data_IF_291464683625
#
_entry.id   IF_291464683625
#
_cell.length_a   1.000
_cell.length_b   1.000
_cell.length_c   1.000
_cell.angle_alpha   90.00
_cell.angle_beta   90.00
_cell.angle_gamma   90.00
#
_symmetry.space_group_name_H-M   'P 1'
#
loop_
_entity.id
_entity.type
_entity.pdbx_description
1 polymer ?
#
# COMPACT_ATOMS: atom_id res chain seq x y z
N UNK A 1 -49.31 -16.36 -53.03
CA UNK A 1 -48.70 -15.60 -52.73
C UNK A 1 -48.00 -16.25 -51.35
N UNK A 2 -47.46 -17.48 -51.23
CA UNK A 2 -46.54 -17.78 -49.66
C UNK A 2 -45.52 -18.16 -49.74
N UNK A 3 -44.76 -17.02 -48.97
CA UNK A 3 -42.95 -17.32 -48.51
C UNK A 3 -42.97 -18.34 -47.65
N UNK A 4 -41.64 -18.86 -48.42
CA UNK A 4 -41.00 -20.05 -47.11
C UNK A 4 -40.06 -19.46 -46.06
N UNK A 5 -40.20 -20.04 -45.16
CA UNK A 5 -39.97 -19.78 -43.80
C UNK A 5 -38.54 -20.25 -43.88
N UNK A 6 -37.56 -19.52 -42.73
CA UNK A 6 -35.87 -19.41 -42.67
C UNK A 6 -35.76 -20.78 -41.78
N UNK A 7 -34.75 -21.49 -42.08
CA UNK A 7 -33.67 -22.58 -41.59
C UNK A 7 -32.69 -22.00 -40.33
N UNK A 8 -32.28 -22.77 -39.36
CA UNK A 8 -31.95 -22.23 -38.01
C UNK A 8 -30.32 -22.23 -38.06
N UNK A 9 -29.17 -21.21 -37.81
CA UNK A 9 -28.11 -21.38 -37.38
C UNK A 9 -27.23 -22.41 -36.54
N UNK A 10 -26.15 -23.38 -36.87
CA UNK A 10 -25.74 -23.87 -36.22
C UNK A 10 -24.12 -23.87 -36.66
N UNK A 11 -23.67 -23.11 -35.53
CA UNK A 11 -21.78 -22.46 -35.58
C UNK A 11 -20.99 -23.79 -34.40
N UNK A 12 -20.58 -24.27 -36.21
CA UNK A 12 -19.32 -24.90 -36.54
C UNK A 12 -18.16 -24.24 -36.89
N UNK A 13 -17.29 -24.41 -35.77
CA UNK A 13 -15.38 -24.28 -36.38
C UNK A 13 -15.43 -23.00 -37.01
N UNK A 14 -14.49 -22.01 -36.41
CA UNK A 14 -13.34 -21.14 -36.79
C UNK A 14 -12.10 -21.53 -35.90
N UNK A 15 -11.31 -22.40 -36.08
CA UNK A 15 -9.99 -22.35 -35.52
C UNK A 15 -9.38 -20.62 -36.49
N UNK A 16 -8.44 -20.16 -35.56
CA UNK A 16 -7.46 -19.65 -36.64
C UNK A 16 -6.43 -18.73 -35.32
N UNK A 17 -5.19 -19.24 -34.95
CA UNK A 17 -4.05 -19.10 -34.41
C UNK A 17 -3.43 -17.79 -34.84
N UNK A 18 -3.29 -16.58 -34.57
CA UNK A 18 -2.21 -15.51 -34.39
C UNK A 18 -1.06 -15.14 -33.57
N UNK A 19 -0.20 -15.36 -34.59
CA UNK A 19 1.72 -15.07 -33.85
C UNK A 19 1.58 -13.78 -33.17
N UNK A 20 2.96 -13.84 -32.24
CA UNK A 20 3.61 -12.71 -31.39
C UNK A 20 4.32 -12.17 -32.64
N UNK A 21 4.04 -10.69 -32.63
CA UNK A 21 5.39 -9.93 -33.46
C UNK A 21 5.71 -8.91 -31.96
N UNK A 22 6.55 -8.49 -31.79
CA UNK A 22 7.53 -7.96 -30.66
C UNK A 22 7.69 -6.44 -31.78
N UNK A 23 6.91 -5.28 -30.55
CA UNK A 23 7.85 -3.65 -31.13
C UNK A 23 8.74 -2.94 -29.84
N UNK A 24 9.59 -2.45 -30.29
CA UNK A 24 10.79 -1.73 -29.21
C UNK A 24 9.98 -0.18 -28.72
N UNK A 25 10.28 -0.01 -27.94
CA UNK A 25 10.52 1.65 -27.66
C UNK A 25 9.19 2.47 -27.57
N UNK A 26 9.55 3.01 -26.06
CA UNK A 26 8.83 4.38 -25.42
C UNK A 26 9.03 4.92 -24.73
N UNK A 27 10.23 5.56 -23.81
CA UNK A 27 10.49 5.89 -23.05
C UNK A 27 9.61 7.48 -22.85
N UNK A 28 8.93 7.38 -21.78
CA UNK A 28 7.72 7.87 -21.23
C UNK A 28 8.07 9.02 -19.93
N UNK A 29 8.92 9.92 -20.44
CA UNK A 29 8.78 10.89 -18.94
C UNK A 29 7.65 11.21 -18.64
N UNK A 30 7.10 11.21 -17.64
CA UNK A 30 5.97 11.75 -17.07
C UNK A 30 5.88 13.02 -16.01
N UNK A 31 6.15 14.08 -17.12
CA UNK A 31 5.69 15.56 -15.91
C UNK A 31 4.36 15.74 -15.72
N UNK A 32 4.39 16.12 -14.15
CA UNK A 32 3.62 16.15 -13.66
C UNK A 32 3.41 17.91 -13.56
N UNK A 33 2.15 18.01 -13.98
CA UNK A 33 1.33 19.31 -14.59
C UNK A 33 0.67 19.55 -13.17
N UNK A 34 0.98 20.93 -12.10
CA UNK A 34 0.60 21.09 -11.80
C UNK A 34 -1.04 22.22 -11.63
N UNK A 35 -2.29 21.83 -11.63
CA UNK A 35 -3.11 22.30 -12.31
C UNK A 35 -3.27 24.22 -11.06
N UNK A 36 -2.75 24.87 -11.50
CA UNK A 36 -3.31 26.52 -10.91
C UNK A 36 -5.01 26.59 -11.76
N UNK A 37 -6.04 26.97 -10.51
CA UNK A 37 -7.10 27.41 -10.88
C UNK A 37 -6.81 28.67 -11.20
N UNK A 38 -7.61 28.75 -12.88
CA UNK A 38 -7.89 30.36 -13.17
C UNK A 38 -9.16 30.74 -12.63
N UNK A 39 -10.09 31.74 -12.38
CA UNK A 39 -11.25 32.25 -11.75
C UNK A 39 -11.90 31.85 -13.09
N UNK A 40 -13.13 31.23 -12.98
CA UNK A 40 -14.25 31.11 -14.33
C UNK A 40 -15.07 32.15 -14.92
N UNK A 41 -14.60 32.77 -15.72
CA UNK A 41 -15.55 33.95 -16.44
C UNK A 41 -16.50 33.19 -16.94
N UNK A 42 -17.91 33.95 -17.13
CA UNK A 42 -19.07 33.35 -16.90
C UNK A 42 -19.38 33.23 -18.70
N UNK A 43 -19.61 32.43 -19.10
CA UNK A 43 -19.55 31.46 -20.30
C UNK A 43 -20.74 32.46 -21.33
N UNK A 44 -20.55 32.67 -22.72
CA UNK A 44 -21.50 33.62 -22.89
C UNK A 44 -23.20 33.07 -22.74
N UNK A 45 -24.10 34.09 -23.17
CA UNK A 45 -25.55 34.00 -22.61
C UNK A 45 -26.35 34.63 -22.35
N UNK A 46 -27.69 34.69 -22.34
CA UNK A 46 -28.99 35.68 -21.55
C UNK A 46 -28.39 35.66 -20.14
N UNK A 47 -28.05 36.67 -19.27
CA UNK A 47 -28.74 36.69 -18.08
C UNK A 47 -29.14 38.14 -17.89
N UNK A 48 -30.02 38.38 -16.34
CA UNK A 48 -30.71 39.26 -16.23
C UNK A 48 -29.73 40.43 -16.54
N UNK A 49 -30.45 41.65 -17.05
CA UNK A 49 -30.07 42.95 -16.83
C UNK A 49 -29.52 43.33 -16.02
N UNK A 50 -28.40 43.99 -15.68
CA UNK A 50 -27.70 44.53 -14.43
C UNK A 50 -27.67 45.93 -13.97
N UNK A 51 -28.72 46.26 -15.08
CA UNK A 51 -29.52 47.86 -14.71
C UNK A 51 -30.91 47.62 -14.09
N UNK A 52 -30.88 46.46 -13.79
CA UNK A 52 -32.43 45.83 -13.20
C UNK A 52 -33.56 46.26 -13.62
N UNK A 53 -33.58 46.46 -15.15
CA UNK A 53 -34.59 46.19 -15.75
C UNK A 53 -34.82 45.14 -16.10
N UNK A 54 -36.67 44.50 -16.51
CA UNK A 54 -37.12 43.26 -15.88
C UNK A 54 -36.69 42.51 -18.08
N UNK A 55 -36.01 42.84 -18.67
CA UNK A 55 -35.58 42.37 -19.79
C UNK A 55 -34.11 40.85 -19.61
N UNK A 56 -33.49 40.31 -20.20
CA UNK A 56 -32.32 39.64 -20.06
C UNK A 56 -31.72 40.36 -21.42
N UNK A 57 -30.21 40.70 -21.27
CA UNK A 57 -29.43 40.83 -21.79
C UNK A 57 -28.12 39.89 -22.48
N UNK A 58 -27.75 39.79 -23.45
CA UNK A 58 -26.59 39.19 -23.87
C UNK A 58 -25.28 39.00 -23.44
N UNK A 59 -24.53 38.25 -22.82
CA UNK A 59 -22.84 38.39 -22.31
C UNK A 59 -22.42 37.49 -23.35
N UNK A 60 -21.38 38.00 -23.84
CA UNK A 60 -20.50 37.60 -25.25
C UNK A 60 -19.50 36.70 -24.33
N UNK A 61 -19.35 36.70 -23.20
CA UNK A 61 -18.11 36.63 -22.69
C UNK A 61 -16.83 37.44 -22.05
N UNK A 62 -16.97 38.33 -22.25
CA UNK A 62 -16.31 39.69 -22.35
C UNK A 62 -16.67 40.78 -21.47
N UNK A 63 -17.93 41.46 -22.47
CA UNK A 63 -18.89 42.57 -22.29
C UNK A 63 -20.36 42.27 -22.74
N UNK A 64 -21.09 42.77 -21.76
CA UNK A 64 -22.62 42.90 -22.40
C UNK A 64 -23.18 43.47 -23.65
N UNK A 65 -23.93 43.35 -24.34
CA UNK A 65 -24.00 43.51 -25.79
C UNK A 65 -25.35 44.05 -25.57
N UNK A 66 -25.88 45.26 -26.52
CA UNK A 66 -27.25 45.89 -26.86
C UNK A 66 -27.94 44.85 -27.32
N UNK A 67 -28.15 43.47 -27.39
CA UNK A 67 -29.34 42.47 -27.09
C UNK A 67 -30.29 42.43 -25.81
N UNK A 68 -31.38 42.93 -26.10
CA UNK A 68 -32.48 42.43 -25.10
C UNK A 68 -33.26 41.57 -25.11
N UNK A 69 -33.66 40.89 -24.67
CA UNK A 69 -34.98 40.00 -25.29
C UNK A 69 -36.03 40.68 -23.77
N UNK A 70 -37.17 40.41 -23.79
CA UNK A 70 -38.32 40.26 -22.44
C UNK A 70 -37.82 39.14 -21.78
N UNK A 71 -38.06 39.96 -20.06
CA UNK A 71 -37.51 38.32 -19.38
C UNK A 71 -39.22 37.82 -19.12
N UNK A 72 -39.12 36.48 -20.15
CA UNK A 72 -40.13 35.59 -20.30
C UNK A 72 -39.71 34.82 -18.79
N UNK A 73 -41.22 34.36 -18.13
CA UNK A 73 -40.50 33.64 -17.14
C UNK A 73 -40.08 31.87 -17.60
N UNK A 74 -38.86 31.63 -17.39
CA UNK A 74 -38.24 30.41 -17.28
C UNK A 74 -39.07 29.53 -17.47
N UNK A 75 -38.98 28.43 -18.46
CA UNK A 75 -40.03 27.23 -18.21
C UNK A 75 -39.19 26.41 -16.89
N UNK A 76 -40.24 25.93 -16.23
CA UNK A 76 -40.05 25.01 -15.20
C UNK A 76 -38.66 24.07 -15.53
N UNK A 77 -37.51 24.16 -14.87
CA UNK A 77 -36.65 23.49 -15.01
C UNK A 77 -36.65 22.01 -15.28
N UNK A 78 -36.60 20.91 -16.26
CA UNK A 78 -37.16 19.62 -16.22
C UNK A 78 -35.61 19.68 -15.18
N UNK A 79 -36.07 18.47 -14.37
CA UNK A 79 -34.57 17.52 -13.84
C UNK A 79 -33.54 17.82 -14.98
N UNK A 80 -31.85 18.31 -14.70
CA UNK A 80 -30.95 18.31 -15.07
C UNK A 80 -30.56 16.98 -15.59
N UNK A 81 -30.95 15.99 -16.88
CA UNK A 81 -30.42 14.98 -16.72
C UNK A 81 -28.92 14.33 -16.29
N UNK A 82 -29.21 13.36 -15.30
CA UNK A 82 -28.04 13.34 -15.00
C UNK A 82 -26.95 13.28 -15.31
N UNK A 83 -25.55 13.77 -15.55
CA UNK A 83 -24.54 13.46 -16.21
C UNK A 83 -24.19 11.93 -16.77
N UNK A 84 -23.38 11.85 -17.95
CA UNK A 84 -22.76 10.58 -18.09
C UNK A 84 -22.20 9.72 -16.30
N UNK A 85 -22.80 8.87 -16.57
CA UNK A 85 -22.33 8.15 -14.94
C UNK A 85 -20.87 8.60 -14.63
N UNK A 86 -20.11 9.19 -13.98
CA UNK A 86 -18.57 9.19 -13.68
C UNK A 86 -18.31 7.93 -13.25
N UNK A 87 -17.37 6.88 -13.94
CA UNK A 87 -17.13 5.63 -13.69
C UNK A 87 -18.05 4.53 -14.35
N UNK A 88 -17.74 3.60 -15.32
CA UNK A 88 -19.08 2.58 -15.65
C UNK A 88 -18.41 1.40 -14.88
N UNK A 89 -17.92 1.87 -13.65
CA UNK A 89 -17.80 0.61 -12.48
C UNK A 89 -19.46 0.57 -11.81
N UNK A 90 -19.90 -0.62 -11.95
CA UNK A 90 -20.86 -0.81 -11.31
C UNK A 90 -20.57 -0.04 -9.34
N UNK A 91 -21.84 0.20 -8.91
CA UNK A 91 -21.49 0.71 -7.15
C UNK A 91 -21.39 -0.56 -6.62
N UNK A 92 -20.21 -0.29 -5.94
CA UNK A 92 -19.29 -1.36 -5.21
C UNK A 92 -21.14 -1.59 -4.15
N UNK A 93 -21.51 -3.33 -4.06
CA UNK A 93 -22.34 -3.57 -2.90
C UNK A 93 -21.42 -3.39 -1.46
N UNK A 94 -21.84 -2.19 -1.37
CA UNK A 94 -21.46 -1.72 0.33
C UNK A 94 -21.30 -2.97 1.23
N UNK A 95 -19.98 -3.01 1.42
CA UNK A 95 -19.72 -4.19 2.24
C UNK A 95 -19.49 -3.79 3.80
N UNK A 96 -20.34 -4.63 4.31
CA UNK A 96 -20.87 -4.39 6.01
C UNK A 96 -19.07 -4.21 6.65
N UNK A 97 -18.81 -3.41 6.51
CA UNK A 97 -17.18 -2.93 6.81
C UNK A 97 -17.29 -2.29 8.21
N UNK A 98 -18.37 -1.77 8.43
CA UNK A 98 -18.78 -0.63 9.49
C UNK A 98 -18.31 -1.12 10.76
N UNK A 99 -18.75 -1.98 11.57
CA UNK A 99 -17.91 -2.80 12.82
C UNK A 99 -16.40 -3.18 12.65
N UNK A 100 -15.64 -3.58 11.79
CA UNK A 100 -14.47 -3.32 11.48
C UNK A 100 -13.65 -1.94 11.44
N UNK A 101 -13.82 -1.12 11.10
CA UNK A 101 -13.50 0.23 10.83
C UNK A 101 -13.47 0.92 12.23
N UNK A 102 -14.68 0.39 13.16
CA UNK A 102 -15.12 1.11 13.85
C UNK A 102 -14.07 0.30 15.03
N UNK A 103 -13.59 -0.85 14.70
CA UNK A 103 -13.39 -1.50 16.00
C UNK A 103 -11.34 -0.99 15.31
N UNK A 104 -11.23 -0.82 14.52
CA UNK A 104 -9.83 -0.66 14.12
C UNK A 104 -9.63 0.89 14.56
N UNK A 105 -10.71 1.89 14.42
CA UNK A 105 -10.31 2.88 14.71
C UNK A 105 -9.99 2.65 16.48
N UNK A 106 -11.12 2.50 17.32
CA UNK A 106 -11.43 2.15 18.61
C UNK A 106 -9.72 1.46 19.25
N UNK A 107 -9.44 0.38 18.92
CA UNK A 107 -8.22 0.15 19.26
C UNK A 107 -7.29 0.85 18.94
N UNK A 108 -6.77 1.89 17.97
CA UNK A 108 -5.77 2.48 17.25
C UNK A 108 -6.06 3.80 17.81
N UNK A 109 -6.79 4.36 18.51
CA UNK A 109 -7.28 5.72 19.52
C UNK A 109 -6.58 5.06 21.31
N UNK A 110 -7.35 3.95 21.48
CA UNK A 110 -6.83 3.45 22.98
C UNK A 110 -5.43 3.40 22.79
N UNK A 111 -4.10 2.59 21.99
CA UNK A 111 -3.05 2.70 21.86
C UNK A 111 -2.35 3.95 21.68
N UNK A 112 -2.73 5.29 20.85
CA UNK A 112 -2.13 5.94 20.96
C UNK A 112 -2.44 7.44 21.72
N UNK A 113 -3.69 6.56 22.81
CA UNK A 113 -3.69 7.34 24.14
C UNK A 113 -2.23 6.63 25.02
N UNK A 114 -2.42 5.30 25.49
CA UNK A 114 -1.66 4.41 25.93
C UNK A 114 -0.31 4.47 25.93
N UNK A 115 0.30 5.11 24.90
CA UNK A 115 1.44 4.72 24.47
C UNK A 115 2.10 6.31 24.54
N UNK A 116 1.69 7.66 24.69
CA UNK A 116 2.30 8.80 25.33
C UNK A 116 2.02 8.84 26.64
N UNK A 117 1.17 8.69 27.16
CA UNK A 117 1.02 7.86 28.76
C UNK A 117 2.50 7.14 29.38
N UNK A 118 2.43 5.87 28.64
CA UNK A 118 3.68 5.36 29.30
C UNK A 118 4.83 6.20 29.01
N UNK A 119 5.09 6.52 27.57
CA UNK A 119 6.42 7.47 27.44
C UNK A 119 6.78 8.46 28.17
N UNK A 120 5.33 9.72 28.22
CA UNK A 120 5.90 10.54 28.87
C UNK A 120 5.72 10.48 30.89
N UNK A 121 5.28 9.31 31.26
CA UNK A 121 5.91 8.46 32.41
C UNK A 121 7.49 8.43 32.35
N UNK A 122 7.86 7.77 31.10
CA UNK A 122 9.54 7.60 30.93
C UNK A 122 10.22 9.24 31.09
N UNK A 123 9.43 10.17 30.03
CA UNK A 123 10.62 11.52 29.92
C UNK A 123 10.44 12.35 31.30
N UNK A 124 9.27 11.84 32.36
CA UNK A 124 9.20 13.44 33.35
C UNK A 124 10.06 12.67 34.30
N UNK A 125 11.62 11.91 33.63
CA UNK A 125 12.64 11.49 34.90
C UNK A 125 13.22 13.09 35.27
N UNK A 126 12.90 14.31 35.24
CA UNK A 126 13.08 15.44 36.04
C UNK A 126 11.86 15.66 37.20
N UNK A 127 10.53 15.28 37.18
CA UNK A 127 9.43 15.91 37.95
C UNK A 127 9.01 14.40 38.84
N UNK A 128 8.56 14.76 40.03
CA UNK A 128 8.30 13.41 41.11
C UNK A 128 7.11 12.59 40.12
N UNK A 129 6.60 11.35 39.70
CA UNK A 129 5.49 10.90 38.98
C UNK A 129 4.76 10.75 40.13
N UNK A 130 3.02 10.92 39.82
CA UNK A 130 2.20 10.51 40.44
C UNK A 130 2.56 9.17 41.41
N UNK A 131 1.94 9.11 42.73
CA UNK A 131 2.55 7.95 43.67
C UNK A 131 2.03 6.73 43.15
N UNK A 132 0.71 6.85 42.39
CA UNK A 132 0.15 5.67 41.71
C UNK A 132 1.16 5.63 40.04
N UNK A 133 1.96 6.02 39.83
CA UNK A 133 2.49 5.09 38.50
C UNK A 133 3.99 4.87 38.59
N UNK A 134 3.71 3.27 39.63
CA UNK A 134 4.58 2.79 39.77
C UNK A 134 5.39 2.31 38.55
N UNK A 135 6.73 1.73 38.35
CA UNK A 135 7.31 1.29 37.46
C UNK A 135 6.31 -0.42 37.15
N UNK A 136 5.77 -0.77 37.70
CA UNK A 136 4.74 -2.12 37.18
C UNK A 136 3.38 -1.76 36.76
N UNK A 137 2.89 -0.43 37.07
CA UNK A 137 1.45 -0.09 35.83
C UNK A 137 2.08 0.94 34.65
N UNK A 138 3.31 1.29 35.27
CA UNK A 138 4.02 1.97 33.55
C UNK A 138 4.42 0.38 32.37
N UNK A 139 4.66 -0.32 32.85
CA UNK A 139 4.75 -1.49 32.75
C UNK A 139 3.49 -2.65 32.07
N UNK A 140 2.49 -2.52 32.69
CA UNK A 140 1.02 -3.17 32.55
C UNK A 140 0.69 -2.03 31.32
N UNK A 141 0.65 -0.38 31.67
CA UNK A 141 -0.15 -0.01 30.47
C UNK A 141 0.86 -0.41 29.30
N UNK A 142 2.09 -0.28 29.35
CA UNK A 142 2.67 -0.79 28.05
C UNK A 142 2.33 -1.41 27.13
N UNK A 143 2.34 -2.86 28.33
CA UNK A 143 1.65 -4.31 27.62
C UNK A 143 0.43 -3.99 27.10
N UNK A 144 -0.56 -3.76 27.94
CA UNK A 144 -1.78 -3.54 27.24
C UNK A 144 -2.25 -2.42 26.23
N UNK A 145 -1.26 -1.08 25.97
CA UNK A 145 -1.21 -0.27 24.97
C UNK A 145 -0.50 -1.53 23.62
N UNK A 146 0.42 -2.04 24.05
CA UNK A 146 0.94 -2.90 22.80
C UNK A 146 0.13 -4.42 22.26
N UNK A 147 -0.34 -4.32 23.09
CA UNK A 147 -1.50 -5.51 22.57
C UNK A 147 -2.95 -5.32 22.25
N UNK A 148 -3.69 -4.03 22.93
CA UNK A 148 -4.18 -3.19 21.63
C UNK A 148 -4.18 -2.90 20.02
N UNK A 149 -2.57 -2.41 20.13
CA UNK A 149 -1.89 -2.45 18.78
C UNK A 149 -1.91 -3.46 17.93
N UNK A 150 -1.73 -4.91 18.67
CA UNK A 150 -1.68 -6.20 18.05
C UNK A 150 -3.10 -6.88 17.41
N UNK A 151 -4.44 -6.30 18.35
CA UNK A 151 -5.40 -6.09 17.89
C UNK A 151 -6.18 -5.39 16.86
N UNK A 152 -5.65 -4.08 16.72
CA UNK A 152 -5.52 -2.97 15.87
C UNK A 152 -5.61 -3.53 14.81
N UNK A 153 -4.32 -4.21 14.25
CA UNK A 153 -3.27 -4.51 13.59
C UNK A 153 -4.17 -5.76 13.02
N UNK A 154 -5.02 -6.61 13.68
CA UNK A 154 -4.95 -7.85 12.75
C UNK A 154 -6.66 -7.04 12.33
N UNK A 155 -7.67 -6.51 13.20
CA UNK A 155 -8.79 -5.98 12.12
C UNK A 155 -8.13 -5.03 11.28
N UNK A 156 -7.45 -4.36 11.47
CA UNK A 156 -6.79 -3.41 10.07
C UNK A 156 -6.31 -4.33 8.67
N UNK A 157 -5.70 -5.39 8.86
CA UNK A 157 -5.48 -6.37 8.21
C UNK A 157 -6.89 -6.70 7.72
N UNK A 158 -7.51 -6.95 8.20
CA UNK A 158 -9.28 -7.80 7.72
C UNK A 158 -9.60 -7.03 7.24
N UNK A 159 -9.71 -5.78 7.82
CA UNK A 159 -10.90 -4.40 7.07
C UNK A 159 -10.19 -4.38 5.82
N UNK A 160 -8.51 -4.35 5.55
CA UNK A 160 -8.15 -4.03 4.26
C UNK A 160 -8.06 -5.09 3.13
N UNK A 161 -8.15 -6.53 3.66
CA UNK A 161 -8.55 -7.64 3.00
C UNK A 161 -10.09 -7.59 2.29
N UNK A 162 -10.98 -7.46 3.48
CA UNK A 162 -12.65 -7.26 2.88
C UNK A 162 -13.18 -5.98 1.95
N UNK A 163 -12.05 -5.02 2.08
CA UNK A 163 -12.14 -3.84 1.75
C UNK A 163 -11.75 -4.07 0.02
N UNK A 164 -10.35 -4.48 -0.12
CA UNK A 164 -9.94 -4.75 -1.57
C UNK A 164 -10.90 -6.07 -1.90
N UNK A 165 -11.42 -7.07 -1.42
CA UNK A 165 -12.27 -7.93 -1.86
C UNK A 165 -13.49 -7.61 -2.67
N UNK A 166 -14.22 -6.20 -1.90
CA UNK A 166 -15.55 -5.59 -2.47
C UNK A 166 -15.65 -5.58 -3.81
N UNK A 167 -14.16 -4.99 -4.26
CA UNK A 167 -13.47 -4.00 -5.44
C UNK A 167 -14.13 -5.48 -6.83
N UNK A 168 -14.55 -5.17 -7.99
CA UNK A 168 -14.13 -6.42 -9.04
C UNK A 168 -12.45 -6.90 -9.16
N UNK A 169 -12.39 -7.97 -9.84
CA UNK A 169 -10.90 -8.46 -10.25
C UNK A 169 -9.76 -7.48 -11.10
N UNK A 170 -8.92 -6.61 -10.98
CA UNK A 170 -8.07 -5.91 -11.81
C UNK A 170 -8.64 -4.53 -11.79
N UNK A 171 -9.33 -4.27 -10.52
CA UNK A 171 -9.68 -2.63 -10.19
C UNK A 171 -8.85 -2.28 -9.16
N UNK A 172 -8.29 -3.18 -8.63
CA UNK A 172 -6.64 -2.52 -7.72
C UNK A 172 -5.52 -3.04 -8.11
N UNK A 173 -4.02 -2.29 -8.36
CA UNK A 173 -3.12 -2.93 -8.65
C UNK A 173 -2.53 -4.21 -7.97
N UNK A 174 -3.15 -4.65 -6.38
CA UNK A 174 -2.72 -5.59 -5.70
C UNK A 174 -3.88 -6.59 -5.86
N UNK A 175 -3.26 -7.60 -5.40
CA UNK A 175 -4.47 -8.63 -4.76
C UNK A 175 -5.04 -8.35 -3.34
N UNK A 176 -6.15 -9.23 -3.30
CA UNK A 176 -6.64 -8.70 -1.97
C UNK A 176 -5.60 -9.36 -0.40
N UNK A 177 -5.20 -10.14 -1.32
CA UNK A 177 -4.45 -11.12 0.09
C UNK A 177 -3.28 -10.18 0.10
N UNK A 178 -2.51 -9.54 -0.81
CA UNK A 178 -1.49 -9.25 -0.80
C UNK A 178 -1.30 -7.12 0.01
N UNK A 179 -2.87 -7.27 -0.27
CA UNK A 179 -3.18 -5.96 1.05
C UNK A 179 -2.82 -6.16 2.14
N UNK A 180 -3.65 -7.29 2.65
CA UNK A 180 -3.07 -7.85 4.45
C UNK A 180 -1.54 -8.26 4.19
N UNK A 181 -1.45 -9.08 3.59
CA UNK A 181 -0.26 -9.92 3.44
C UNK A 181 1.27 -8.92 3.23
N UNK A 182 1.24 -7.54 3.22
CA UNK A 182 2.61 -7.32 2.51
C UNK A 182 3.24 -6.90 4.12
N UNK A 183 2.12 -6.51 5.07
CA UNK A 183 2.08 -6.38 6.80
C UNK A 183 2.79 -6.85 7.84
N UNK A 184 2.93 -8.31 7.18
CA UNK A 184 4.19 -9.32 7.53
C UNK A 184 5.01 -9.36 6.33
N UNK A 185 5.09 -9.14 6.20
CA UNK A 185 6.84 -9.15 4.97
C UNK A 185 8.30 -8.98 6.25
N UNK A 186 7.54 -8.08 7.52
CA UNK A 186 8.89 -7.84 8.27
C UNK A 186 8.74 -9.22 8.73
N UNK A 187 7.95 -9.68 8.96
CA UNK A 187 8.05 -10.88 9.57
C UNK A 187 8.58 -12.29 8.67
N UNK A 188 8.29 -12.28 7.83
CA UNK A 188 8.51 -12.79 6.96
C UNK A 188 9.67 -12.93 6.54
N UNK A 189 10.67 -11.62 6.73
CA UNK A 189 11.92 -11.69 6.49
C UNK A 189 12.75 -12.24 7.71
N UNK A 190 12.21 -13.20 8.41
CA UNK A 190 13.00 -14.13 9.92
C UNK A 190 13.45 -15.33 9.19
N UNK A 191 12.67 -15.71 7.99
CA UNK A 191 12.84 -17.23 7.55
C UNK A 191 12.87 -17.48 5.85
N UNK A 192 12.58 -16.17 5.26
CA UNK A 192 12.47 -16.18 4.14
C UNK A 192 13.71 -16.14 3.34
N UNK A 193 14.36 -15.58 3.85
CA UNK A 193 16.03 -15.31 3.53
C UNK A 193 16.65 -16.80 3.26
N UNK A 194 16.56 -17.25 4.51
CA UNK A 194 17.49 -18.78 4.53
C UNK A 194 16.68 -19.61 3.86
N UNK A 195 15.52 -19.83 3.48
CA UNK A 195 14.90 -21.21 2.57
C UNK A 195 15.48 -21.09 1.15
N UNK A 196 15.07 -19.45 0.41
CA UNK A 196 15.81 -18.80 -0.48
C UNK A 196 17.33 -19.31 -0.78
N UNK A 197 18.06 -19.19 -0.02
CA UNK A 197 19.38 -19.48 -0.06
C UNK A 197 19.79 -20.78 0.08
N UNK A 198 18.82 -21.71 0.95
CA UNK A 198 18.71 -22.84 0.90
C UNK A 198 18.53 -24.16 0.09
N UNK A 199 17.19 -23.66 -0.86
CA UNK A 199 16.65 -23.75 -2.42
C UNK A 199 17.80 -23.82 -3.53
N UNK A 200 18.53 -22.22 -3.20
CA UNK A 200 19.35 -22.43 -4.23
C UNK A 200 20.87 -23.34 -4.23
N UNK A 201 20.86 -23.50 -2.67
CA UNK A 201 22.22 -24.90 -3.03
C UNK A 201 21.54 -26.38 -3.28
N UNK A 202 20.49 -26.26 -2.97
CA UNK A 202 19.57 -27.77 -3.70
C UNK A 202 19.89 -27.61 -4.81
N UNK A 203 19.33 -26.91 -5.86
CA UNK A 203 19.23 -26.55 -6.95
C UNK A 203 20.62 -26.93 -7.97
N UNK A 204 21.65 -25.80 -7.24
CA UNK A 204 22.96 -25.94 -7.78
C UNK A 204 23.89 -27.15 -7.30
N UNK A 205 23.96 -27.14 -5.93
CA UNK A 205 24.46 -28.48 -5.75
C UNK A 205 24.46 -29.41 -4.91
N UNK A 206 22.71 -29.82 -5.15
CA UNK A 206 22.26 -30.92 -4.40
C UNK A 206 22.20 -31.22 -3.45
N UNK A 207 22.90 -30.68 -2.41
CA UNK A 207 22.95 -30.33 -0.99
C UNK A 207 22.85 -29.16 -0.27
N UNK A 208 22.21 -29.10 1.17
CA UNK A 208 22.56 -27.58 1.99
C UNK A 208 23.76 -27.98 2.68
N UNK A 209 24.49 -27.21 2.71
CA UNK A 209 25.72 -26.69 3.68
C UNK A 209 25.04 -26.99 5.07
N UNK A 210 26.28 -27.69 5.69
CA UNK A 210 25.76 -27.66 7.25
C UNK A 210 26.44 -26.45 7.70
N UNK A 211 27.05 -25.54 7.36
CA UNK A 211 27.65 -24.25 7.97
C UNK A 211 26.20 -23.14 7.81
N UNK A 212 25.16 -23.22 6.57
CA UNK A 212 23.92 -22.30 6.26
C UNK A 212 23.20 -21.93 7.34
N UNK A 213 23.30 -22.90 8.29
CA UNK A 213 22.16 -22.52 9.84
C UNK A 213 23.05 -21.34 10.56
N UNK A 214 24.18 -21.95 10.67
CA UNK A 214 25.21 -20.69 11.17
C UNK A 214 25.52 -19.56 10.73
N UNK A 215 25.25 -19.70 9.31
CA UNK A 215 25.75 -18.00 9.25
C UNK A 215 24.13 -17.14 9.25
N UNK A 216 22.74 -17.91 9.23
CA UNK A 216 21.98 -17.06 9.16
C UNK A 216 21.60 -17.14 10.63
N UNK A 217 21.88 -18.12 11.66
CA UNK A 217 21.78 -17.80 13.17
C UNK A 217 22.18 -16.47 13.71
N UNK A 218 24.31 -16.25 13.25
CA UNK A 218 24.78 -15.39 13.28
C UNK A 218 24.83 -13.93 12.86
N UNK A 219 23.95 -14.31 11.44
CA UNK A 219 23.33 -12.61 10.89
C UNK A 219 21.94 -12.64 11.64
N UNK A 220 21.12 -13.14 12.07
CA UNK A 220 20.05 -12.96 12.86
C UNK A 220 19.94 -12.72 14.33
N UNK A 221 21.17 -13.47 15.45
CA UNK A 221 21.43 -12.99 16.64
C UNK A 221 21.97 -11.76 16.67
N UNK A 222 23.04 -11.47 16.01
CA UNK A 222 23.80 -10.30 15.43
C UNK A 222 22.97 -9.02 15.19
N UNK A 223 22.66 -9.06 14.34
CA UNK A 223 21.21 -7.83 14.22
C UNK A 223 20.44 -7.31 15.05
N UNK A 224 20.07 -8.47 15.82
CA UNK A 224 18.85 -8.35 17.18
C UNK A 224 20.03 -8.00 18.25
N UNK A 225 21.53 -8.27 18.37
CA UNK A 225 22.21 -7.78 19.79
C UNK A 225 22.56 -6.45 19.11
N UNK A 226 23.17 -6.00 17.72
CA UNK A 226 22.79 -4.62 17.94
C UNK A 226 21.70 -3.68 17.92
N UNK A 227 20.35 -3.78 17.05
CA UNK A 227 18.98 -3.73 17.86
C UNK A 227 18.96 -3.16 19.09
N UNK A 228 19.08 -4.00 20.24
CA UNK A 228 18.94 -4.32 21.57
C UNK A 228 20.00 -3.44 21.85
N UNK A 229 21.37 -3.17 21.84
CA UNK A 229 22.05 -2.31 21.77
C UNK A 229 21.81 -1.24 22.02
N UNK A 230 21.35 -0.90 20.78
CA UNK A 230 20.39 1.16 20.21
C UNK A 230 19.62 0.97 21.35
N UNK A 231 18.52 0.59 21.31
CA UNK A 231 17.42 0.78 22.38
C UNK A 231 18.38 0.51 23.56
N UNK A 232 19.00 0.11 24.65
CA UNK A 232 19.83 0.29 25.39
C UNK A 232 20.58 1.34 25.41
N UNK A 233 21.08 2.00 24.67
CA UNK A 233 21.99 3.20 24.77
C UNK A 233 21.07 4.29 25.06
N UNK A 234 19.98 4.38 25.05
CA UNK A 234 18.58 5.21 25.23
C UNK A 234 18.91 5.60 26.70
N UNK A 235 19.08 4.14 27.68
CA UNK A 235 18.79 4.42 29.32
C UNK A 235 20.39 4.42 29.97
N UNK A 236 21.46 3.34 29.18
CA UNK A 236 22.66 3.52 29.26
C UNK A 236 23.97 3.77 28.60
N UNK A 237 24.92 4.52 28.66
CA UNK A 237 25.81 4.68 28.03
C UNK A 237 26.84 4.34 27.71
N UNK A 238 27.07 3.46 28.36
CA UNK A 238 28.09 2.20 28.80
C UNK A 238 27.57 0.36 28.06
N UNK A 239 26.08 -0.03 28.56
CA UNK A 239 25.72 -1.30 28.78
C UNK A 239 25.19 -0.89 26.73
N UNK A 240 24.57 -0.32 26.59
CA UNK A 240 24.24 0.07 25.06
C UNK A 240 25.23 -0.16 23.81
N UNK A 241 26.32 0.45 23.84
CA UNK A 241 27.57 0.43 22.99
C UNK A 241 27.95 -1.23 23.07
N UNK A 242 28.25 -1.81 24.52
CA UNK A 242 28.48 -2.59 24.67
C UNK A 242 28.23 -4.26 24.03
N UNK A 243 27.16 -3.64 24.42
CA UNK A 243 25.97 -5.16 23.66
C UNK A 243 25.87 -4.56 22.14
N UNK A 244 25.68 -3.80 21.37
CA UNK A 244 25.78 -3.54 20.10
C UNK A 244 27.25 -3.96 19.49
N UNK A 245 28.14 -3.75 20.15
CA UNK A 245 30.06 -4.22 19.90
C UNK A 245 30.00 -5.80 19.66
N UNK A 246 29.22 -6.68 20.79
CA UNK A 246 29.03 -8.27 20.64
C UNK A 246 28.30 -8.60 19.55
N UNK A 247 26.96 -7.70 19.52
CA UNK A 247 26.70 -7.93 18.28
C UNK A 247 27.29 -7.70 16.69
N UNK A 248 28.02 -6.54 16.55
CA UNK A 248 28.59 -6.41 15.45
C UNK A 248 29.85 -7.22 15.39
N UNK A 249 30.14 -7.95 16.18
CA UNK A 249 31.60 -9.23 16.12
C UNK A 249 30.39 -10.35 15.70
N UNK A 250 29.50 -10.88 15.63
CA UNK A 250 28.19 -11.95 15.06
C UNK A 250 28.17 -11.50 14.13
N UNK A 251 28.04 -10.35 13.53
CA UNK A 251 27.80 -9.99 12.45
C UNK A 251 29.31 -9.82 11.54
N UNK A 252 29.94 -9.32 12.44
CA UNK A 252 31.51 -9.85 11.21
C UNK A 252 32.01 -11.31 11.46
N UNK A 253 31.53 -12.08 11.82
CA UNK A 253 31.69 -13.64 12.24
C UNK A 253 30.80 -14.57 10.67
N UNK A 254 29.98 -13.54 10.75
CA UNK A 254 29.10 -14.17 9.55
C UNK A 254 29.42 -13.74 8.01
N UNK A 255 30.34 -12.59 7.89
CA UNK A 255 30.85 -12.09 6.94
C UNK A 255 31.32 -13.67 5.91
N UNK A 256 32.68 -13.86 6.13
CA UNK A 256 33.36 -14.79 5.34
C UNK A 256 32.78 -16.08 5.06
N UNK A 257 31.52 -15.92 5.85
CA UNK A 257 30.47 -17.38 5.15
C UNK A 257 29.76 -16.87 4.21
N UNK A 258 28.65 -15.37 4.72
CA UNK A 258 28.63 -14.70 3.27
C UNK A 258 28.98 -15.22 2.02
N UNK A 259 30.49 -14.59 2.14
CA UNK A 259 31.83 -14.59 1.29
C UNK A 259 31.54 -15.99 0.57
N UNK A 260 31.83 -17.16 0.74
CA UNK A 260 31.69 -18.32 0.88
C UNK A 260 30.67 -18.66 0.32
N UNK A 261 29.46 -18.37 0.58
CA UNK A 261 27.93 -18.74 0.08
C UNK A 261 28.11 -17.94 -1.63
N UNK A 262 28.75 -17.13 -1.87
CA UNK A 262 28.86 -16.05 -3.03
C UNK A 262 29.42 -17.03 -3.57
N UNK A 263 30.86 -17.01 -3.49
CA UNK A 263 31.72 -17.84 -4.18
C UNK A 263 31.90 -19.59 -4.31
N UNK A 264 31.03 -20.11 -3.81
CA UNK A 264 30.10 -21.32 -4.17
C UNK A 264 29.06 -21.42 -5.16
N UNK A 265 28.20 -20.41 -5.15
CA UNK A 265 27.03 -20.79 -6.04
C UNK A 265 27.79 -20.25 -7.11
N UNK A 266 28.57 -19.22 -7.48
CA UNK A 266 28.88 -18.56 -8.52
C UNK A 266 29.37 -19.33 -9.80
N UNK A 267 30.78 -20.20 -8.57
CA UNK A 267 31.08 -21.18 -9.73
C UNK A 267 30.59 -22.36 -10.53
N UNK A 268 29.34 -22.35 -9.56
CA UNK A 268 28.52 -24.12 -9.67
C UNK A 268 27.83 -23.62 -11.58
N UNK A 269 27.08 -22.38 -10.92
CA UNK A 269 26.39 -22.00 -12.01
C UNK A 269 27.42 -21.94 -13.28
N UNK A 270 28.67 -21.06 -13.58
CA UNK A 270 29.19 -20.92 -13.96
C UNK A 270 29.78 -22.03 -14.96
N UNK A 271 30.20 -23.25 -14.51
CA UNK A 271 30.46 -24.67 -14.69
C UNK A 271 29.24 -25.09 -15.44
N UNK A 272 28.02 -25.39 -15.10
CA UNK A 272 26.95 -25.56 -15.47
C UNK A 272 26.64 -25.15 -17.61
N UNK A 273 26.97 -23.93 -17.37
CA UNK A 273 26.51 -23.35 -18.32
C UNK A 273 27.85 -23.80 -19.47
N UNK A 274 29.25 -24.13 -19.44
CA UNK A 274 30.33 -24.24 -20.01
C UNK A 274 29.99 -25.68 -20.55
N UNK A 275 28.97 -26.74 -19.90
CA UNK A 275 28.67 -28.08 -20.25
C UNK A 275 27.62 -28.11 -21.15
N UNK A 276 27.00 -27.09 -21.21
CA UNK A 276 25.48 -27.16 -22.33
C UNK A 276 25.90 -26.19 -22.81
N UNK A 277 26.45 -26.13 -23.77
CA UNK A 277 26.26 -25.50 -25.17
C UNK A 277 25.20 -25.15 -26.31
N UNK A 278 24.66 -24.65 -25.86
CA UNK A 278 23.29 -24.55 -27.01
C UNK A 278 23.84 -24.62 -28.71
#
# INVERSE_FOLDING_TARGET
MTAPSPRPWTPTDRHLRVPRALRPGHTGVRRWNRVTQAPQQAPAGWYPSPDGAPVQRWWDGTMWTNATVPDEPAPPHEPEPQGPPTSGWPAPVAPRLGPLAISTQVFVALAGVGMPLAWGARAWRGAEPPEWLTEDVALALTGAASGLLLVAGLFWMLWQYRLAHSFPPGTTRRSPGWHAGSWLVPVALWWLPYGNVADLFRLTTGRRPGWLPVWWGLWLTGGLVVGLGGVLSVSSPVMGPSVAAVGSLALTAATPLAWRMVGKLTRQTGGKREQDPS
#
